data_IF_127925450790
#
_entry.id   IF_127925450790
#
_cell.length_a   1.000
_cell.length_b   1.000
_cell.length_c   1.000
_cell.angle_alpha   90.00
_cell.angle_beta   90.00
_cell.angle_gamma   90.00
#
_symmetry.space_group_name_H-M   'P 1'
#
loop_
_entity.id
_entity.type
_entity.pdbx_description
1 polymer ?
#
# COMPACT_ATOMS: atom_id res chain seq x y z
N UNK A 1 -33.46 33.26 36.77
CA UNK A 1 -32.61 34.07 37.88
C UNK A 1 -31.27 33.74 37.34
N UNK A 2 -30.13 34.02 36.13
CA UNK A 2 -30.58 35.10 35.61
C UNK A 2 -29.46 34.79 34.22
N UNK A 3 -29.66 35.07 32.92
CA UNK A 3 -29.53 35.29 31.82
C UNK A 3 -27.69 35.32 31.45
N UNK A 4 -26.93 34.73 30.28
CA UNK A 4 -26.44 35.80 29.44
C UNK A 4 -26.07 35.21 27.85
N UNK A 5 -26.37 35.75 27.33
CA UNK A 5 -25.77 35.58 26.02
C UNK A 5 -24.41 36.19 25.96
N UNK A 6 -23.16 35.55 25.36
CA UNK A 6 -22.72 36.90 24.33
C UNK A 6 -21.84 35.83 23.10
N UNK A 7 -23.21 36.02 21.98
CA UNK A 7 -22.41 36.10 20.34
C UNK A 7 -21.67 37.26 20.60
N UNK A 8 -20.47 37.22 19.84
CA UNK A 8 -19.61 37.90 19.16
C UNK A 8 -18.95 37.75 17.83
N UNK A 9 -20.36 38.24 17.20
CA UNK A 9 -19.31 38.69 15.48
C UNK A 9 -18.74 39.35 15.40
N UNK A 10 -17.52 39.17 15.02
CA UNK A 10 -16.40 40.14 14.32
C UNK A 10 -16.70 40.10 12.64
N UNK A 11 -17.15 41.09 12.66
CA UNK A 11 -17.36 41.66 10.67
C UNK A 11 -15.69 42.77 10.82
N UNK A 12 -15.32 41.85 10.08
CA UNK A 12 -13.90 42.81 9.63
C UNK A 12 -13.93 42.83 8.74
N UNK A 13 -13.47 44.27 7.52
CA UNK A 13 -14.18 44.55 6.05
C UNK A 13 -13.18 44.45 5.13
N UNK A 14 -13.52 44.14 3.60
CA UNK A 14 -13.11 43.51 2.85
C UNK A 14 -11.49 44.45 2.45
N UNK A 15 -10.54 43.83 1.92
CA UNK A 15 -9.56 44.11 1.33
C UNK A 15 -9.80 43.94 -0.05
N UNK A 16 -9.21 45.05 -0.97
CA UNK A 16 -9.75 45.22 -2.16
C UNK A 16 -8.94 43.64 -3.25
N UNK A 17 -9.75 43.47 -3.58
CA UNK A 17 -9.75 42.28 -5.09
C UNK A 17 -8.69 42.89 -6.02
N UNK A 18 -6.92 42.39 -6.55
CA UNK A 18 -6.65 42.98 -7.00
C UNK A 18 -6.77 41.71 -8.63
N UNK A 19 -7.05 42.64 -9.28
CA UNK A 19 -7.00 42.01 -10.97
C UNK A 19 -5.91 41.95 -11.68
N UNK A 20 -5.36 40.86 -10.69
CA UNK A 20 -3.67 40.49 -11.70
C UNK A 20 -3.88 39.03 -12.24
N UNK A 21 -3.81 39.14 -13.49
CA UNK A 21 -4.35 37.54 -14.08
C UNK A 21 -3.35 36.85 -14.11
N UNK A 22 -3.49 35.69 -13.18
CA UNK A 22 -2.16 34.55 -13.38
C UNK A 22 -1.80 34.30 -14.89
N UNK A 23 -0.63 34.84 -15.07
CA UNK A 23 -0.30 34.33 -16.24
C UNK A 23 0.18 32.82 -16.34
N UNK A 24 -0.56 32.65 -17.44
CA UNK A 24 -0.64 31.01 -17.92
C UNK A 24 1.03 30.93 -17.83
N UNK A 25 1.31 29.72 -16.93
CA UNK A 25 2.63 29.03 -17.42
C UNK A 25 2.44 27.77 -18.66
N UNK A 26 2.80 27.82 -19.82
CA UNK A 26 3.03 27.05 -20.36
C UNK A 26 3.46 25.93 -20.06
N UNK A 27 2.54 24.82 -19.64
CA UNK A 27 2.63 22.92 -19.24
C UNK A 27 3.91 22.93 -20.46
N UNK A 28 5.35 22.29 -20.89
CA UNK A 28 6.03 21.92 -21.50
C UNK A 28 5.27 20.64 -21.95
N UNK A 29 4.98 20.32 -22.98
CA UNK A 29 4.60 19.02 -23.58
C UNK A 29 6.28 18.45 -23.46
N UNK A 30 5.45 17.25 -22.80
CA UNK A 30 6.69 16.65 -22.51
C UNK A 30 7.34 15.91 -23.79
N UNK A 31 8.75 16.99 -24.40
CA UNK A 31 9.69 16.26 -25.46
C UNK A 31 10.92 15.72 -24.31
N UNK A 32 11.99 14.91 -25.43
CA UNK A 32 12.44 13.92 -24.54
C UNK A 32 13.51 15.28 -23.80
N UNK A 33 14.50 15.02 -23.12
CA UNK A 33 15.04 15.65 -22.55
C UNK A 33 16.22 15.97 -23.28
N UNK A 34 16.47 17.24 -23.77
CA UNK A 34 16.83 18.26 -23.89
C UNK A 34 18.57 18.39 -23.67
N UNK A 35 19.51 17.69 -24.47
CA UNK A 35 20.93 17.36 -23.21
C UNK A 35 21.54 18.26 -22.67
N UNK A 36 20.87 19.59 -22.63
CA UNK A 36 21.02 21.03 -21.36
C UNK A 36 20.75 21.16 -20.12
N UNK A 37 19.60 20.23 -19.27
CA UNK A 37 19.54 19.83 -18.29
C UNK A 37 20.52 19.53 -17.39
N UNK A 38 21.85 18.99 -18.02
CA UNK A 38 22.80 18.09 -17.50
C UNK A 38 23.93 19.06 -16.63
N UNK A 39 23.62 20.73 -16.97
CA UNK A 39 24.51 21.81 -16.40
C UNK A 39 24.50 21.84 -14.74
N UNK A 40 22.81 21.49 -14.58
CA UNK A 40 22.80 22.04 -13.15
C UNK A 40 23.48 20.90 -12.12
N UNK A 41 23.56 20.05 -12.25
CA UNK A 41 23.90 19.20 -11.01
C UNK A 41 25.22 17.86 -11.99
N UNK A 42 26.63 18.77 -12.22
CA UNK A 42 27.53 18.04 -12.71
C UNK A 42 28.31 17.02 -12.06
N UNK A 43 27.65 16.50 -10.47
CA UNK A 43 27.89 15.23 -9.86
C UNK A 43 26.62 14.87 -9.70
N UNK A 44 25.85 14.50 -10.56
CA UNK A 44 24.53 13.94 -10.97
C UNK A 44 24.88 12.52 -12.05
N UNK A 45 26.23 11.82 -11.27
CA UNK A 45 26.20 10.32 -11.96
C UNK A 45 24.68 9.84 -12.66
N UNK A 46 24.54 9.61 -13.75
CA UNK A 46 23.05 8.90 -14.11
C UNK A 46 23.25 7.72 -13.16
N UNK A 47 22.25 7.54 -12.13
CA UNK A 47 22.25 5.89 -11.56
C UNK A 47 22.51 5.12 -12.84
N UNK A 48 23.33 4.55 -12.78
CA UNK A 48 23.52 3.19 -13.25
C UNK A 48 22.46 2.33 -13.85
N UNK A 49 22.28 2.23 -14.75
CA UNK A 49 20.99 1.22 -15.26
C UNK A 49 21.49 -0.10 -14.55
N UNK A 50 20.12 -0.59 -14.41
CA UNK A 50 20.28 -1.96 -13.59
C UNK A 50 20.73 -2.86 -14.50
N UNK A 51 21.58 -3.69 -14.08
CA UNK A 51 22.20 -5.01 -14.55
C UNK A 51 21.37 -5.61 -15.18
N UNK A 52 20.97 -6.47 -16.15
CA UNK A 52 19.69 -7.23 -16.85
C UNK A 52 19.11 -8.06 -15.90
N UNK A 53 20.51 -8.65 -14.99
CA UNK A 53 21.00 -9.47 -13.55
C UNK A 53 19.94 -8.78 -12.45
N UNK A 54 20.47 -7.72 -12.41
CA UNK A 54 19.89 -7.27 -10.80
C UNK A 54 18.29 -6.19 -11.27
N UNK A 55 17.88 -6.71 -12.48
CA UNK A 55 16.37 -6.01 -13.50
C UNK A 55 15.33 -7.79 -13.18
N UNK A 56 16.39 -8.52 -12.57
CA UNK A 56 15.22 -9.82 -12.52
C UNK A 56 14.39 -9.56 -10.89
N UNK A 57 15.55 -9.98 -9.94
CA UNK A 57 14.98 -9.63 -8.75
C UNK A 57 14.20 -8.20 -8.54
N UNK A 58 14.75 -6.89 -8.97
CA UNK A 58 13.95 -5.88 -8.88
C UNK A 58 12.55 -5.99 -9.51
N UNK A 59 12.28 -6.70 -10.44
CA UNK A 59 11.16 -7.15 -11.41
C UNK A 59 10.34 -8.07 -10.10
N UNK A 60 11.10 -9.24 -9.62
CA UNK A 60 10.19 -10.06 -8.61
C UNK A 60 9.98 -9.46 -7.25
N UNK A 61 10.17 -8.11 -7.01
CA UNK A 61 9.85 -6.93 -6.04
C UNK A 61 8.88 -6.57 -6.31
N UNK A 62 9.15 -6.20 -7.33
CA UNK A 62 7.69 -5.82 -8.22
C UNK A 62 6.62 -6.34 -8.11
N UNK A 63 7.06 -7.67 -8.29
CA UNK A 63 5.13 -8.40 -8.72
C UNK A 63 4.84 -9.02 -7.32
N UNK A 64 6.10 -9.26 -6.13
CA UNK A 64 5.26 -9.42 -4.71
C UNK A 64 4.91 -7.95 -4.23
N UNK A 65 5.00 -6.83 -4.67
CA UNK A 65 4.67 -5.49 -3.86
C UNK A 65 2.83 -5.48 -4.69
N UNK A 66 2.81 -5.92 -6.10
CA UNK A 66 1.13 -5.63 -6.51
C UNK A 66 0.88 -6.82 -5.76
N UNK A 67 1.17 -8.16 -5.86
CA UNK A 67 0.54 -9.03 -5.54
C UNK A 67 -0.21 -8.68 -4.25
N UNK A 68 0.47 -8.26 -2.78
CA UNK A 68 0.39 -7.99 -2.10
C UNK A 68 -1.31 -6.59 -2.30
N UNK A 69 -0.44 -5.64 -2.86
CA UNK A 69 -1.63 -4.59 -3.37
C UNK A 69 -2.92 -4.91 -3.82
N UNK A 70 -2.32 -6.43 -4.65
CA UNK A 70 -3.87 -7.05 -4.80
C UNK A 70 -4.54 -7.68 -4.00
N UNK A 71 -4.13 -7.77 -2.82
CA UNK A 71 -4.68 -8.94 -2.05
C UNK A 71 -5.21 -7.64 -1.17
N UNK A 72 -5.17 -6.92 -0.39
CA UNK A 72 -6.05 -5.78 0.06
C UNK A 72 -7.26 -5.38 -0.64
N UNK A 73 -6.64 -4.81 -2.10
CA UNK A 73 -8.06 -4.56 -2.73
C UNK A 73 -8.84 -5.65 -2.94
N UNK A 74 -8.37 -7.11 -3.13
CA UNK A 74 -9.74 -8.31 -3.02
C UNK A 74 -10.16 -8.28 -1.62
N UNK A 75 -9.48 -8.60 -0.59
CA UNK A 75 -10.18 -8.07 0.70
C UNK A 75 -10.79 -7.10 0.98
N UNK A 76 -10.63 -5.93 0.43
CA UNK A 76 -11.92 -5.10 0.54
C UNK A 76 -12.76 -4.76 -0.29
N UNK A 77 -12.73 -5.73 -1.54
CA UNK A 77 -13.78 -5.87 -2.14
C UNK A 77 -14.83 -7.15 -1.77
N UNK A 78 -14.59 -8.05 -1.17
CA UNK A 78 -15.03 -8.84 -0.56
C UNK A 78 -15.82 -8.50 0.66
N UNK A 79 -14.94 -7.61 1.67
CA UNK A 79 -15.91 -7.06 3.00
C UNK A 79 -17.04 -6.24 2.19
N UNK A 80 -16.77 -5.97 1.20
CA UNK A 80 -17.88 -4.63 0.64
C UNK A 80 -18.94 -5.79 -0.10
N UNK A 81 -18.70 -6.86 -0.47
CA UNK A 81 -19.90 -7.35 -0.69
C UNK A 81 -20.41 -8.09 -0.25
N UNK A 82 -19.77 -9.05 0.88
CA UNK A 82 -20.41 -9.35 2.37
C UNK A 82 -20.73 -8.44 3.00
N UNK A 83 -20.95 -6.97 3.41
CA UNK A 83 -21.86 -5.83 3.87
C UNK A 83 -23.09 -5.89 3.63
N UNK A 84 -22.61 -5.56 1.82
CA UNK A 84 -23.95 -5.45 1.17
C UNK A 84 -25.04 -6.67 1.43
N UNK A 85 -24.64 -8.14 1.31
CA UNK A 85 -25.94 -9.01 1.96
C UNK A 85 -25.90 -9.00 3.17
N UNK A 86 -25.49 -7.97 4.26
CA UNK A 86 -26.11 -8.21 5.84
C UNK A 86 -26.72 -6.56 5.50
N UNK A 87 -27.09 -6.05 4.66
CA UNK A 87 -27.69 -4.76 4.86
C UNK A 87 -26.86 -3.38 5.19
N UNK A 88 -25.44 -4.13 5.84
CA UNK A 88 -24.78 -2.89 6.37
C UNK A 88 -24.22 -1.90 4.98
N UNK A 89 -24.79 -1.04 4.86
CA UNK A 89 -24.37 0.00 4.32
C UNK A 89 -22.93 1.28 4.25
N UNK A 90 -22.26 0.84 5.41
CA UNK A 90 -21.39 1.69 6.24
C UNK A 90 -20.54 1.42 4.83
N UNK A 91 -19.98 2.53 4.47
CA UNK A 91 -18.54 2.71 3.86
C UNK A 91 -17.36 1.93 4.83
N UNK A 92 -16.23 1.54 3.94
CA UNK A 92 -14.37 1.79 4.87
C UNK A 92 -14.46 2.83 4.91
N UNK A 93 -14.99 3.92 5.41
CA UNK A 93 -14.93 5.34 5.36
C UNK A 93 -14.42 6.08 6.29
N UNK A 94 -12.89 5.73 6.58
CA UNK A 94 -11.77 6.49 7.51
C UNK A 94 -11.24 7.75 5.80
N UNK A 95 -10.35 8.48 6.40
CA UNK A 95 -9.79 9.19 5.44
C UNK A 95 -8.20 8.13 5.03
N UNK A 96 -8.23 7.26 5.81
CA UNK A 96 -6.91 6.41 5.93
C UNK A 96 -7.26 5.03 5.20
N UNK A 97 -6.72 4.71 4.24
CA UNK A 97 -6.77 3.41 3.30
C UNK A 97 -6.68 2.69 4.86
N UNK A 98 -7.69 1.36 4.70
CA UNK A 98 -6.98 0.37 5.60
C UNK A 98 -6.07 -0.93 5.22
N UNK A 99 -5.12 -1.34 6.32
CA UNK A 99 -4.21 -2.28 5.79
C UNK A 99 -4.50 -3.91 6.15
N UNK A 100 -3.95 -4.64 5.96
CA UNK A 100 -4.37 -6.11 5.84
C UNK A 100 -5.20 -6.10 6.89
N UNK A 101 -3.92 -5.77 7.75
CA UNK A 101 -4.38 -6.34 9.28
C UNK A 101 -5.92 -6.10 9.92
N UNK A 102 -6.07 -4.57 9.30
CA UNK A 102 -7.61 -4.31 9.64
C UNK A 102 -8.44 -5.11 8.80
N UNK A 103 -7.99 -5.12 7.65
CA UNK A 103 -9.39 -5.87 6.91
C UNK A 103 -9.00 -7.29 6.97
N UNK A 104 -8.28 -7.91 7.51
CA UNK A 104 -8.79 -9.34 8.14
C UNK A 104 -9.57 -9.42 9.58
N UNK A 105 -9.18 -8.65 10.36
CA UNK A 105 -9.86 -8.38 11.65
C UNK A 105 -11.54 -8.14 11.24
N UNK A 106 -11.59 -7.24 10.32
CA UNK A 106 -13.27 -6.97 9.83
C UNK A 106 -13.93 -8.16 9.19
N UNK A 107 -12.87 -9.35 8.07
CA UNK A 107 -13.70 -10.29 7.50
C UNK A 107 -13.68 -11.20 8.48
N UNK A 108 -13.00 -11.65 9.92
CA UNK A 108 -13.12 -12.32 10.57
C UNK A 108 -14.71 -11.83 11.54
N UNK A 109 -14.97 -11.04 11.90
CA UNK A 109 -15.90 -10.33 12.31
C UNK A 109 -17.46 -10.75 11.79
N UNK A 110 -17.40 -10.51 10.43
CA UNK A 110 -18.33 -10.47 9.08
C UNK A 110 -18.70 -11.67 9.23
N UNK A 111 -17.84 -13.14 8.77
CA UNK A 111 -17.61 -14.26 9.30
C UNK A 111 -18.55 -15.11 10.25
N UNK A 112 -17.85 -14.51 11.67
CA UNK A 112 -18.80 -14.76 12.43
C UNK A 112 -19.92 -14.17 13.02
N UNK A 113 -20.33 -13.13 12.43
CA UNK A 113 -21.38 -12.61 12.31
C UNK A 113 -22.60 -13.01 11.64
N UNK A 114 -22.20 -13.84 10.03
CA UNK A 114 -22.56 -14.68 8.78
C UNK A 114 -23.62 -15.75 9.54
N UNK A 115 -22.22 -16.66 10.51
CA UNK A 115 -22.76 -18.18 11.33
C UNK A 115 -21.66 -18.04 11.71
N UNK A 116 -22.68 -18.24 12.68
CA UNK A 116 -20.74 -18.36 14.07
C UNK A 116 -20.63 -20.23 14.07
N UNK A 117 -21.47 -21.45 13.45
CA UNK A 117 -21.32 -22.37 13.13
C UNK A 117 -20.17 -22.43 12.18
N UNK A 118 -19.68 -21.95 11.20
CA UNK A 118 -18.72 -21.77 10.16
C UNK A 118 -17.71 -22.09 10.68
N UNK A 119 -17.67 -23.11 11.35
CA UNK A 119 -15.95 -22.86 11.91
C UNK A 119 -14.57 -23.04 10.82
N UNK A 120 -14.96 -23.97 9.94
CA UNK A 120 -14.65 -23.90 8.49
C UNK A 120 -14.07 -23.21 7.70
N UNK A 121 -14.89 -21.92 7.93
CA UNK A 121 -14.08 -20.35 7.64
C UNK A 121 -13.72 -19.29 8.35
N UNK A 122 -14.09 -19.91 9.48
CA UNK A 122 -13.19 -19.52 11.05
C UNK A 122 -11.50 -19.87 11.05
N UNK A 123 -11.35 -21.09 10.76
CA UNK A 123 -10.19 -21.91 10.54
C UNK A 123 -8.93 -21.37 8.97
N UNK A 124 -10.07 -21.44 8.20
CA UNK A 124 -9.28 -20.77 6.93
C UNK A 124 -8.44 -19.02 7.49
N UNK A 125 -10.05 -18.75 7.74
CA UNK A 125 -8.99 -17.14 8.35
C UNK A 125 -7.66 -16.93 9.16
N UNK A 126 -7.56 -17.78 10.17
CA UNK A 126 -7.15 -18.27 11.03
C UNK A 126 -5.60 -18.75 10.50
N UNK A 127 -5.95 -19.57 9.71
CA UNK A 127 -4.24 -20.18 8.67
C UNK A 127 -3.96 -19.09 7.81
N UNK A 128 -4.86 -18.21 7.29
CA UNK A 128 -4.63 -17.15 6.19
C UNK A 128 -3.71 -15.85 7.59
N UNK A 129 -3.92 -15.54 8.49
CA UNK A 129 -3.73 -14.54 9.52
C UNK A 129 -2.09 -14.98 9.97
N UNK A 130 -2.12 -16.14 10.34
CA UNK A 130 -0.19 -16.84 10.57
C UNK A 130 0.27 -16.44 9.15
N UNK A 131 -0.29 -17.01 8.25
CA UNK A 131 0.62 -16.56 6.43
C UNK A 131 0.58 -15.66 6.66
N UNK A 132 -0.23 -14.41 6.44
CA UNK A 132 -0.19 -13.07 6.32
C UNK A 132 1.24 -12.51 7.14
N UNK A 133 1.09 -12.72 8.69
CA UNK A 133 1.99 -12.16 9.15
C UNK A 133 3.16 -12.23 8.84
N UNK A 134 3.52 -13.67 8.23
CA UNK A 134 4.92 -13.92 8.04
C UNK A 134 5.25 -13.17 6.46
N UNK A 135 4.17 -13.37 6.15
CA UNK A 135 4.62 -11.85 4.79
C UNK A 135 4.68 -10.82 5.05
N UNK A 136 4.37 -10.54 6.07
CA UNK A 136 4.00 -8.90 6.34
C UNK A 136 5.70 -8.84 7.13
N UNK A 137 6.18 -9.76 7.72
CA UNK A 137 7.83 -10.01 8.39
C UNK A 137 8.49 -9.62 6.71
N UNK A 138 8.30 -10.75 6.03
CA UNK A 138 9.10 -10.80 4.94
C UNK A 138 9.16 -9.55 4.11
N UNK A 139 7.90 -8.79 3.84
CA UNK A 139 7.61 -7.49 3.28
C UNK A 139 8.71 -6.67 3.94
N UNK A 140 8.58 -6.17 5.10
CA UNK A 140 9.60 -5.46 5.94
C UNK A 140 10.63 -5.54 5.76
N UNK A 141 11.59 -6.62 5.92
CA UNK A 141 12.66 -6.84 5.63
C UNK A 141 13.05 -7.14 3.86
N UNK A 142 12.49 -7.15 2.72
CA UNK A 142 12.80 -6.80 1.35
C UNK A 142 12.30 -5.56 0.99
N UNK A 143 11.30 -4.87 1.48
CA UNK A 143 11.03 -3.73 0.98
C UNK A 143 11.92 -2.12 1.92
N UNK A 144 11.33 -2.24 3.27
CA UNK A 144 12.00 -1.67 4.23
C UNK A 144 13.39 -1.99 4.56
N UNK A 145 14.34 -2.59 4.77
CA UNK A 145 15.95 -3.44 4.53
C UNK A 145 16.51 -3.11 3.69
N UNK A 146 15.87 -3.66 2.65
CA UNK A 146 16.64 -3.30 1.02
C UNK A 146 18.01 -2.81 0.60
N UNK A 147 18.97 -2.81 0.88
CA UNK A 147 20.27 -1.98 0.59
C UNK A 147 20.88 -2.11 -0.92
N UNK A 148 20.78 -3.78 -1.16
CA UNK A 148 21.30 -3.25 -2.76
C UNK A 148 20.56 -4.65 -3.48
N UNK A 149 20.76 -4.79 -4.89
CA UNK A 149 20.11 -5.96 -5.44
C UNK A 149 21.03 -6.50 -6.79
N UNK A 150 21.50 -7.59 -6.27
CA UNK A 150 22.36 -8.26 -7.12
C UNK A 150 21.82 -9.41 -7.69
N UNK A 151 21.89 -9.73 -8.76
CA UNK A 151 21.88 -10.65 -10.00
C UNK A 151 20.87 -12.06 -9.64
N UNK A 152 20.26 -12.38 -8.55
CA UNK A 152 19.05 -13.34 -7.92
C UNK A 152 18.80 -13.69 -6.75
N UNK A 153 19.59 -12.32 -5.82
CA UNK A 153 19.23 -12.15 -4.17
C UNK A 153 19.24 -10.60 -4.20
N UNK A 154 18.20 -10.28 -3.64
CA UNK A 154 18.25 -8.94 -3.19
C UNK A 154 19.16 -9.28 -1.08
N UNK A 155 20.03 -8.03 -1.12
CA UNK A 155 20.64 -7.86 -0.06
C UNK A 155 20.00 -6.99 1.24
N UNK A 156 19.77 -7.16 2.05
CA UNK A 156 18.73 -6.82 2.77
C UNK A 156 19.46 -6.42 4.32
N UNK A 157 19.09 -5.78 5.27
CA UNK A 157 19.37 -5.86 6.68
C UNK A 157 18.00 -6.01 7.16
N UNK A 158 17.58 -6.81 8.19
CA UNK A 158 16.86 -6.77 9.00
C UNK A 158 16.56 -5.92 10.35
N UNK A 159 15.67 -6.03 11.90
CA UNK A 159 15.15 -5.03 12.56
C UNK A 159 16.54 -5.18 13.59
N UNK A 160 17.27 -6.23 13.68
CA UNK A 160 18.10 -5.96 14.43
C UNK A 160 19.64 -5.62 13.57
N UNK A 161 19.38 -5.36 12.42
CA UNK A 161 20.46 -4.87 11.71
C UNK A 161 21.61 -5.67 11.10
N UNK A 162 20.64 -7.37 11.31
CA UNK A 162 21.41 -8.59 10.68
C UNK A 162 21.56 -8.07 9.55
N UNK A 163 22.71 -9.18 8.46
CA UNK A 163 22.90 -8.80 6.87
C UNK A 163 21.84 -10.41 6.77
N UNK A 164 20.51 -10.17 5.45
CA UNK A 164 19.83 -11.21 5.09
C UNK A 164 19.87 -10.79 3.47
N UNK A 165 20.51 -12.23 3.17
CA UNK A 165 20.17 -12.61 1.98
C UNK A 165 18.78 -12.60 1.46
N UNK A 166 18.12 -12.76 0.13
CA UNK A 166 16.89 -12.98 -0.15
C UNK A 166 16.94 -13.59 -1.53
N UNK A 167 16.93 -14.78 -1.67
CA UNK A 167 16.91 -15.32 -3.21
C UNK A 167 15.80 -14.97 -4.01
N UNK A 168 15.78 -14.43 -5.48
CA UNK A 168 15.09 -14.50 -6.30
C UNK A 168 13.73 -15.61 -6.19
N UNK A 169 14.34 -16.95 -6.04
CA UNK A 169 13.36 -18.05 -5.61
C UNK A 169 12.24 -17.79 -4.44
N UNK A 170 12.74 -16.96 -3.94
CA UNK A 170 11.81 -17.13 -2.60
C UNK A 170 10.96 -16.08 -2.21
N UNK A 171 11.08 -14.59 -2.94
CA UNK A 171 10.36 -13.71 -3.53
C UNK A 171 9.44 -14.14 -4.24
N UNK A 172 9.39 -15.11 -5.37
CA UNK A 172 8.61 -15.78 -6.01
C UNK A 172 7.80 -16.75 -5.17
N UNK A 173 8.33 -17.14 -4.53
CA UNK A 173 7.41 -18.01 -3.66
C UNK A 173 6.06 -17.34 -2.98
N UNK A 174 6.92 -16.64 -2.21
CA UNK A 174 6.28 -15.73 -1.28
C UNK A 174 4.77 -14.88 -1.77
N UNK A 175 5.22 -14.81 -3.39
CA UNK A 175 4.64 -14.05 -4.51
C UNK A 175 3.09 -15.30 -4.90
N UNK A 176 3.63 -16.43 -4.74
CA UNK A 176 2.27 -17.30 -5.08
C UNK A 176 2.00 -17.17 -3.67
N UNK A 177 2.12 -17.54 -2.87
CA UNK A 177 1.57 -17.37 -1.25
C UNK A 177 0.53 -16.30 -1.42
N UNK A 178 1.13 -14.94 -1.50
CA UNK A 178 -0.17 -13.87 -1.75
C UNK A 178 -1.58 -14.17 -2.15
N UNK A 179 -0.64 -14.82 -3.72
CA UNK A 179 -1.93 -14.83 -4.42
C UNK A 179 -2.80 -16.18 -4.42
N UNK A 180 -2.34 -17.33 -3.66
CA UNK A 180 -3.20 -18.23 -3.13
C UNK A 180 -3.95 -17.73 -2.19
N UNK A 181 -3.33 -16.70 -1.21
CA UNK A 181 -4.22 -16.65 0.09
C UNK A 181 -5.25 -16.04 -0.61
N UNK A 182 -4.73 -15.05 -1.70
CA UNK A 182 -5.79 -13.53 -2.24
C UNK A 182 -6.90 -14.80 -3.11
N UNK A 183 -6.96 -15.86 -3.48
CA UNK A 183 -7.81 -16.53 -4.07
C UNK A 183 -8.68 -17.60 -2.75
N UNK A 184 -8.36 -17.75 -1.83
CA UNK A 184 -8.87 -18.30 -0.73
C UNK A 184 -9.77 -16.99 -0.18
N UNK A 185 -9.52 -16.06 -0.18
CA UNK A 185 -10.37 -14.99 0.14
C UNK A 185 -11.63 -14.36 -0.23
N UNK A 186 -10.63 -14.50 -1.91
CA UNK A 186 -12.28 -14.41 -2.61
C UNK A 186 -13.22 -15.29 -2.65
N UNK A 187 -13.19 -16.71 -2.22
CA UNK A 187 -13.92 -17.49 -2.06
C UNK A 187 -14.61 -18.28 -1.01
N UNK A 188 -14.47 -17.01 0.29
CA UNK A 188 -15.29 -16.92 1.23
C UNK A 188 -17.07 -16.27 1.05
#
# INVERSE_FOLDING_TARGET
>A
MTDSNRTSASTGFPTPVDDGTPVGHPTPAGGPASSDQLEFFPDASPCPAPSAAGAAVTGAIGDFVLAWGRLEQTTAAKLTEMRQSFGDVRAIGGRIRPNMQKLLAELRALVAMRDRLDTQALDLITDIDGSLQRAAQFRLIAIDGAQDAEEDRLICRDIKNGAVEIPCEEIARETRQLERIREQIAAL
#
